data_IF_180459230404
#
_entry.id   IF_180459230404
#
_cell.length_a   1.000
_cell.length_b   1.000
_cell.length_c   1.000
_cell.angle_alpha   90.00
_cell.angle_beta   90.00
_cell.angle_gamma   90.00
#
_symmetry.space_group_name_H-M   'P 1'
#
loop_
_entity.id
_entity.type
_entity.pdbx_description
1 polymer ?
#
# COMPACT_ATOMS: atom_id res chain seq x y z
N UNK A 1 -16.94 -15.71 1.21
CA UNK A 1 -16.11 -15.09 0.67
C UNK A 1 -16.21 -13.76 1.41
N UNK A 2 -16.95 -12.68 0.31
CA UNK A 2 -17.05 -11.20 0.34
C UNK A 2 -18.11 -10.76 1.28
N UNK A 3 -19.13 -11.53 1.83
CA UNK A 3 -19.73 -11.23 3.24
C UNK A 3 -19.01 -11.41 4.21
N UNK A 4 -17.70 -12.21 4.49
CA UNK A 4 -17.07 -12.68 5.25
C UNK A 4 -15.93 -11.13 5.08
N UNK A 5 -15.56 -10.61 4.75
CA UNK A 5 -14.65 -9.43 4.11
C UNK A 5 -15.19 -8.30 4.56
N UNK A 6 -16.47 -8.63 3.98
CA UNK A 6 -17.62 -7.15 4.47
C UNK A 6 -17.87 -6.99 5.76
N UNK A 7 -17.69 -8.00 6.66
CA UNK A 7 -18.02 -7.93 8.15
C UNK A 7 -16.83 -7.70 9.04
N UNK A 8 -16.24 -8.82 8.49
CA UNK A 8 -14.70 -8.83 9.09
C UNK A 8 -13.45 -8.06 9.08
N UNK A 9 -14.05 -7.24 8.11
CA UNK A 9 -12.54 -5.95 7.70
C UNK A 9 -13.26 -4.71 7.11
N UNK A 10 -14.14 -4.79 6.31
CA UNK A 10 -14.25 -3.31 6.00
C UNK A 10 -15.78 -2.71 6.78
N UNK A 11 -16.31 -3.43 7.33
CA UNK A 11 -17.73 -2.32 7.92
C UNK A 11 -16.78 -2.28 9.41
N UNK A 12 -15.36 -2.89 10.12
CA UNK A 12 -15.59 -2.44 11.31
C UNK A 12 -14.31 -1.22 11.08
N UNK A 13 -13.86 -1.05 9.70
CA UNK A 13 -13.42 0.27 9.14
C UNK A 13 -14.03 1.03 8.70
N UNK A 14 -15.33 1.13 8.28
CA UNK A 14 -16.17 2.17 7.52
C UNK A 14 -16.99 2.81 8.56
N UNK A 15 -16.86 4.06 8.85
CA UNK A 15 -17.77 5.12 9.27
C UNK A 15 -18.69 5.08 8.92
N UNK A 16 -19.94 5.69 9.50
CA UNK A 16 -21.65 5.61 9.34
C UNK A 16 -21.17 6.37 8.03
N UNK A 17 -22.40 6.26 6.81
CA UNK A 17 -22.60 7.20 5.79
C UNK A 17 -21.11 7.44 5.29
N UNK A 18 -20.21 5.56 5.20
CA UNK A 18 -19.25 5.96 4.03
C UNK A 18 -19.83 5.42 2.86
N UNK A 19 -19.13 5.91 1.63
CA UNK A 19 -19.45 4.84 -0.05
C UNK A 19 -18.50 3.92 0.31
N UNK A 20 -18.97 2.92 0.00
CA UNK A 20 -17.98 1.57 -0.96
C UNK A 20 -18.40 1.96 -2.56
N UNK A 21 -17.12 1.73 -3.23
CA UNK A 21 -16.93 1.33 -4.29
C UNK A 21 -16.33 0.11 -5.24
N UNK A 22 -16.62 -0.25 -5.79
CA UNK A 22 -16.45 -2.00 -6.16
C UNK A 22 -16.97 -1.94 -7.80
N UNK A 23 -15.85 -3.07 -8.53
CA UNK A 23 -16.22 -3.57 -9.73
C UNK A 23 -17.44 -3.81 -9.99
N UNK A 24 -17.72 -4.54 -11.20
CA UNK A 24 -18.64 -4.89 -11.79
C UNK A 24 -18.79 -6.34 -11.51
N UNK A 25 -18.20 -6.90 -10.29
CA UNK A 25 -18.24 -8.35 -10.45
C UNK A 25 -19.53 -8.93 -9.34
N UNK A 26 -20.28 -9.86 -9.71
CA UNK A 26 -21.52 -10.67 -9.38
C UNK A 26 -21.49 -10.86 -8.01
N UNK A 27 -20.11 -11.62 -7.88
CA UNK A 27 -19.70 -12.11 -6.27
C UNK A 27 -20.00 -10.55 -5.05
N UNK A 28 -20.47 -9.47 -5.20
CA UNK A 28 -20.75 -8.41 -4.16
C UNK A 28 -22.16 -8.25 -4.01
N UNK A 29 -23.25 -9.19 -5.32
CA UNK A 29 -24.40 -9.02 -5.43
C UNK A 29 -24.71 -9.10 -3.85
N UNK A 30 -24.33 -10.62 -3.12
CA UNK A 30 -24.41 -10.69 -1.86
C UNK A 30 -24.12 -10.44 -0.11
N UNK A 31 -23.27 -9.48 -0.89
CA UNK A 31 -22.95 -8.59 -0.09
C UNK A 31 -23.29 -7.19 0.33
N UNK A 32 -24.29 -6.74 -0.79
CA UNK A 32 -24.81 -5.59 -0.89
C UNK A 32 -26.21 -5.42 -0.25
N UNK A 33 -26.89 -6.38 0.13
CA UNK A 33 -28.13 -7.16 0.82
C UNK A 33 -27.68 -7.47 2.35
N UNK A 34 -26.40 -7.42 2.83
CA UNK A 34 -26.36 -7.36 4.39
C UNK A 34 -27.06 -6.41 4.78
N UNK A 35 -27.60 -7.07 6.14
CA UNK A 35 -28.46 -5.83 6.99
C UNK A 35 -27.43 -5.17 7.81
N UNK A 36 -26.42 -5.34 8.18
CA UNK A 36 -25.19 -4.31 8.20
C UNK A 36 -24.84 -3.72 7.30
N UNK A 37 -24.67 -3.73 6.40
CA UNK A 37 -24.69 -2.50 5.44
C UNK A 37 -25.90 -1.60 5.21
N UNK A 38 -26.98 -1.68 5.50
CA UNK A 38 -28.34 -0.95 5.68
C UNK A 38 -28.00 -0.11 6.80
N UNK A 39 -27.94 -1.15 7.98
CA UNK A 39 -27.27 -0.07 10.04
C UNK A 39 -26.39 1.00 9.94
N UNK A 40 -25.12 0.54 8.67
CA UNK A 40 -24.31 1.56 8.98
C UNK A 40 -24.47 2.72 8.10
N UNK A 41 -25.89 2.58 6.98
CA UNK A 41 -25.80 3.62 6.02
C UNK A 41 -24.80 3.69 4.97
N UNK A 42 -24.42 2.44 4.55
CA UNK A 42 -23.14 2.41 3.80
C UNK A 42 -23.87 2.97 2.10
N UNK A 43 -23.36 3.43 1.75
CA UNK A 43 -23.73 3.62 -0.27
C UNK A 43 -23.45 2.88 -0.90
N UNK A 44 -23.30 1.89 -1.52
CA UNK A 44 -22.47 1.07 -2.37
C UNK A 44 -23.19 1.71 -3.61
N UNK A 45 -21.45 2.08 -4.54
CA UNK A 45 -21.34 2.04 -5.77
C UNK A 45 -20.86 1.17 -6.64
N UNK A 46 -21.49 0.97 -7.98
CA UNK A 46 -20.44 -0.06 -8.99
C UNK A 46 -19.78 0.42 -9.93
N UNK A 47 -18.78 0.57 -10.17
CA UNK A 47 -17.86 0.46 -11.07
C UNK A 47 -18.38 0.06 -12.79
N UNK A 48 -18.71 0.74 -13.93
CA UNK A 48 -19.22 0.17 -14.65
C UNK A 48 -18.16 -0.84 -15.70
N UNK A 49 -18.62 -1.64 -15.98
CA UNK A 49 -17.72 -3.01 -16.31
C UNK A 49 -16.80 -2.54 -17.31
N UNK A 50 -15.65 -3.20 -17.56
CA UNK A 50 -14.24 -2.27 -18.43
C UNK A 50 -13.69 -1.61 -18.30
N UNK A 51 -14.02 -0.53 -17.04
CA UNK A 51 -13.67 1.05 -16.67
C UNK A 51 -12.97 0.96 -15.42
N UNK A 52 -12.51 -0.11 -14.74
CA UNK A 52 -12.03 -0.62 -14.13
C UNK A 52 -10.35 0.25 -13.77
N UNK A 53 -9.58 0.08 -14.77
CA UNK A 53 -8.25 0.77 -15.18
C UNK A 53 -8.35 2.06 -15.23
N UNK A 54 -9.11 2.95 -15.21
CA UNK A 54 -9.87 4.46 -15.96
C UNK A 54 -10.04 5.28 -14.66
N UNK A 55 -11.29 4.08 -13.90
CA UNK A 55 -11.50 4.89 -13.01
C UNK A 55 -11.86 4.51 -11.81
N UNK A 56 -11.30 3.04 -11.76
CA UNK A 56 -10.97 2.33 -10.21
C UNK A 56 -9.58 3.15 -9.41
N UNK A 57 -9.69 3.88 -8.75
CA UNK A 57 -8.82 4.90 -7.81
C UNK A 57 -7.51 3.82 -7.30
N UNK A 58 -7.86 2.53 -6.98
CA UNK A 58 -7.03 1.30 -7.09
C UNK A 58 -6.48 1.21 -7.84
N UNK A 59 -6.40 1.06 -8.99
CA UNK A 59 -5.76 0.76 -10.38
C UNK A 59 -5.44 2.19 -11.10
N UNK A 60 -6.14 3.10 -10.83
CA UNK A 60 -5.38 4.18 -11.81
C UNK A 60 -4.02 4.42 -10.53
N UNK A 61 -4.00 4.30 -9.28
CA UNK A 61 -3.12 4.81 -8.73
C UNK A 61 -2.28 3.90 -7.78
N UNK A 62 -3.07 3.63 -6.42
CA UNK A 62 -2.33 2.57 -5.70
C UNK A 62 -1.62 1.45 -5.73
N UNK A 63 -2.07 0.42 -6.59
CA UNK A 63 -1.99 -0.50 -7.29
C UNK A 63 -0.61 -0.56 -7.75
N UNK A 64 -0.36 0.53 -8.73
CA UNK A 64 0.99 1.01 -9.78
C UNK A 64 2.00 1.11 -8.82
N UNK A 65 1.74 1.73 -7.96
CA UNK A 65 2.88 1.96 -7.06
C UNK A 65 3.66 1.06 -6.04
N UNK A 66 2.14 0.45 -5.30
CA UNK A 66 2.22 -0.81 -4.61
C UNK A 66 3.34 -2.17 -5.33
N UNK A 67 2.83 -2.35 -6.43
CA UNK A 67 3.92 -3.30 -7.17
C UNK A 67 4.75 -2.85 -7.62
N UNK A 68 5.12 -1.61 -7.37
CA UNK A 68 6.73 -1.41 -8.63
C UNK A 68 7.53 -1.13 -6.92
N UNK A 69 7.27 -1.23 -5.64
CA UNK A 69 7.88 -1.18 -4.98
C UNK A 69 8.41 -2.66 -4.47
N UNK A 70 7.24 -3.35 -4.45
CA UNK A 70 7.49 -4.86 -4.65
C UNK A 70 8.34 -5.39 -5.41
N UNK A 71 8.41 -5.21 -6.55
CA UNK A 71 9.19 -5.68 -7.59
C UNK A 71 10.91 -5.05 -7.27
N UNK A 72 10.73 -4.08 -7.01
CA UNK A 72 12.33 -3.19 -6.75
C UNK A 72 12.65 -3.82 -5.51
N UNK A 73 12.04 -4.13 -4.66
CA UNK A 73 12.31 -4.96 -3.92
C UNK A 73 12.95 -6.31 -3.80
N UNK A 74 12.17 -7.14 -4.42
CA UNK A 74 12.34 -8.75 -4.63
C UNK A 74 13.41 -8.78 -5.53
N UNK A 75 13.96 -7.72 -6.41
CA UNK A 75 14.93 -7.62 -7.54
C UNK A 75 15.93 -7.67 -6.96
N UNK A 76 16.31 -6.66 -5.50
CA UNK A 76 17.32 -6.17 -4.60
C UNK A 76 17.38 -7.26 -3.91
N UNK A 77 16.86 -8.63 -3.76
CA UNK A 77 16.61 -9.48 -2.88
C UNK A 77 16.97 -10.68 -3.36
N UNK A 78 16.52 -11.15 -4.72
CA UNK A 78 17.07 -11.66 -5.60
C UNK A 78 18.98 -11.76 -5.89
N UNK A 79 19.45 -10.56 -5.83
CA UNK A 79 20.60 -10.14 -6.30
C UNK A 79 21.53 -9.89 -5.43
N UNK A 80 20.89 -9.26 -4.05
CA UNK A 80 21.97 -9.19 -2.77
C UNK A 80 21.79 -10.08 -1.50
N UNK A 81 20.62 -10.87 -1.59
CA UNK A 81 20.12 -11.64 -0.66
C UNK A 81 19.96 -13.07 -1.31
N UNK A 82 20.35 -14.01 -2.19
CA UNK A 82 19.79 -15.34 -3.14
C UNK A 82 19.66 -16.31 -2.21
N UNK A 83 19.90 -16.40 -1.16
CA UNK A 83 19.97 -16.95 0.10
C UNK A 83 18.65 -17.05 0.88
N UNK A 84 18.17 -16.26 0.49
CA UNK A 84 16.18 -15.37 1.20
C UNK A 84 15.56 -16.06 0.06
N UNK A 85 14.76 -17.05 0.39
CA UNK A 85 13.95 -17.66 0.12
C UNK A 85 12.32 -16.97 -0.33
N UNK A 86 12.47 -15.86 -0.89
CA UNK A 86 11.15 -15.19 -1.73
C UNK A 86 9.66 -16.13 -1.61
N UNK A 87 10.18 -17.10 -2.21
CA UNK A 87 8.85 -18.25 -2.76
C UNK A 87 8.23 -18.70 -1.36
N UNK A 88 8.95 -19.10 -0.36
CA UNK A 88 8.45 -19.29 0.81
C UNK A 88 6.97 -18.25 1.56
N UNK A 89 5.43 -18.86 1.58
CA UNK A 89 4.45 -17.70 2.02
C UNK A 89 4.83 -17.20 3.20
N UNK A 90 5.51 -17.35 4.07
CA UNK A 90 6.02 -16.28 5.58
C UNK A 90 6.71 -15.17 5.37
N UNK A 91 7.66 -15.42 3.97
CA UNK A 91 8.53 -14.51 3.45
C UNK A 91 7.92 -13.69 2.71
N UNK A 92 6.81 -14.17 1.90
CA UNK A 92 5.90 -13.79 1.03
C UNK A 92 5.40 -11.89 1.98
N UNK A 93 4.30 -12.63 2.98
CA UNK A 93 4.06 -12.50 3.96
C UNK A 93 4.69 -10.72 4.88
N UNK A 94 5.75 -11.06 5.32
CA UNK A 94 7.06 -10.23 5.55
C UNK A 94 6.94 -8.84 4.38
N UNK A 95 7.14 -9.34 3.70
CA UNK A 95 7.55 -8.54 2.42
C UNK A 95 6.09 -7.72 2.09
N UNK A 96 5.07 -7.82 2.01
CA UNK A 96 3.82 -7.44 1.46
C UNK A 96 3.37 -6.37 2.64
N UNK A 97 3.70 -6.88 4.42
CA UNK A 97 3.74 -5.87 5.12
C UNK A 97 4.31 -5.05 5.35
N UNK A 98 5.73 -5.35 5.14
CA UNK A 98 6.81 -3.97 4.91
C UNK A 98 6.26 -2.80 3.63
N UNK A 99 6.07 -3.55 2.75
CA UNK A 99 5.83 -2.76 1.23
C UNK A 99 4.43 -1.72 1.94
N UNK A 100 3.61 -1.94 2.41
CA UNK A 100 2.03 -1.58 2.80
C UNK A 100 2.29 -0.52 3.77
N UNK A 101 3.24 -0.84 4.72
CA UNK A 101 3.86 -0.12 6.00
C UNK A 101 4.55 1.31 5.60
N UNK A 102 5.52 1.16 4.25
CA UNK A 102 6.29 2.10 3.76
C UNK A 102 5.36 3.07 3.13
N UNK A 103 4.17 2.22 2.08
CA UNK A 103 3.57 3.20 0.48
C UNK A 103 2.47 3.85 1.97
N UNK A 104 1.94 3.41 3.61
CA UNK A 104 0.70 3.95 4.49
C UNK A 104 1.64 5.31 5.29
N UNK A 105 2.86 5.70 4.61
CA UNK A 105 3.53 6.71 5.52
C UNK A 105 2.72 8.38 5.23
N UNK A 106 2.67 9.43 5.29
CA UNK A 106 1.82 10.30 5.38
C UNK A 106 2.28 11.03 4.22
N UNK A 107 3.44 11.24 3.99
CA UNK A 107 4.03 11.66 2.73
C UNK A 107 3.62 11.33 1.49
N UNK A 108 2.90 10.17 1.37
CA UNK A 108 2.31 9.67 0.38
C UNK A 108 1.05 9.79 -0.12
N UNK A 109 0.07 10.56 1.05
CA UNK A 109 -1.18 11.00 0.82
C UNK A 109 -1.97 11.84 -0.44
N UNK A 110 -0.96 12.64 -0.88
CA UNK A 110 -0.90 12.99 -1.94
C UNK A 110 -0.66 12.25 -3.13
N UNK A 111 -0.29 11.56 -3.40
CA UNK A 111 -0.51 10.13 -4.48
C UNK A 111 -1.92 9.47 -3.96
N UNK A 112 -2.06 9.01 -3.19
CA UNK A 112 -3.54 8.58 -3.03
C UNK A 112 -4.24 9.69 -3.54
N UNK A 113 -4.53 10.72 -3.02
CA UNK A 113 -5.56 11.95 -3.43
C UNK A 113 -5.88 11.65 -5.09
N UNK A 114 -4.54 12.25 -5.81
CA UNK A 114 -4.24 11.85 -7.41
C UNK A 114 -5.10 10.60 -7.67
N UNK A 115 -4.56 9.67 -7.28
CA UNK A 115 -5.79 8.66 -7.13
C UNK A 115 -7.21 8.54 -7.82
N UNK A 116 -8.13 9.65 -6.69
CA UNK A 116 -9.42 10.14 -7.25
C UNK A 116 -9.52 11.18 -7.43
N UNK A 117 -8.43 12.30 -7.79
CA UNK A 117 -8.61 13.21 -8.53
C UNK A 117 -8.74 13.15 -9.85
N UNK A 118 -7.32 11.99 -10.33
CA UNK A 118 -7.58 11.81 -12.12
C UNK A 118 -8.14 11.22 -12.83
N UNK A 119 -9.65 10.52 -12.10
CA UNK A 119 -10.28 10.31 -12.85
C UNK A 119 -11.65 10.86 -12.53
N UNK A 120 -11.94 11.93 -11.67
CA UNK A 120 -12.61 13.41 -11.59
C UNK A 120 -13.74 12.36 -10.33
N UNK A 121 -13.30 12.08 -9.56
CA UNK A 121 -14.55 11.96 -8.06
C UNK A 121 -14.05 13.06 -6.92
N UNK A 122 -13.33 13.78 -7.55
CA UNK A 122 -12.96 14.86 -6.56
C UNK A 122 -12.32 16.02 -7.72
N UNK A 123 -13.02 17.13 -7.31
CA UNK A 123 -12.96 18.41 -8.15
C UNK A 123 -12.12 19.42 -7.15
N UNK A 124 -10.87 18.95 -6.84
CA UNK A 124 -9.41 19.61 -6.61
C UNK A 124 -8.46 19.84 -7.82
N UNK A 125 -7.32 20.59 -7.46
CA UNK A 125 -5.92 21.31 -7.59
C UNK A 125 -5.12 19.78 -7.60
N UNK A 126 -4.43 19.72 -8.33
CA UNK A 126 -3.22 18.50 -8.35
C UNK A 126 -1.96 19.03 -7.77
N UNK A 127 -1.94 18.36 -6.18
CA UNK A 127 -0.87 18.60 -5.59
C UNK A 127 0.39 17.85 -5.98
N UNK A 128 1.41 18.37 -6.18
CA UNK A 128 3.12 17.53 -6.23
C UNK A 128 2.82 16.73 -4.89
N UNK A 129 3.84 15.55 -5.86
CA UNK A 129 3.66 14.05 -4.75
C UNK A 129 4.84 13.33 -5.26
N UNK A 130 5.68 13.09 -4.05
CA UNK A 130 6.75 11.74 -4.61
C UNK A 130 6.18 10.43 -4.91
N UNK A 131 7.22 10.12 -5.25
CA UNK A 131 6.06 8.13 -5.44
C UNK A 131 7.28 7.61 -4.73
N UNK A 132 6.89 6.31 -4.05
CA UNK A 132 7.60 5.94 -3.25
C UNK A 132 8.86 5.02 -3.94
N UNK A 133 9.27 4.78 -4.94
CA UNK A 133 10.19 4.18 -5.56
C UNK A 133 11.18 5.32 -5.85
N UNK A 134 10.86 6.68 -6.18
CA UNK A 134 11.96 7.81 -5.94
C UNK A 134 12.62 7.64 -4.30
N UNK A 135 11.81 8.30 -3.72
CA UNK A 135 11.99 8.49 -2.00
C UNK A 135 12.94 6.98 -1.27
N UNK A 136 12.23 5.77 -1.95
CA UNK A 136 13.25 5.07 -1.10
C UNK A 136 14.18 4.17 -1.72
N UNK A 137 14.47 4.42 -2.66
CA UNK A 137 14.99 3.98 -3.85
C UNK A 137 16.25 5.08 -4.28
N UNK A 138 16.03 5.97 -4.61
CA UNK A 138 16.98 6.66 -5.11
C UNK A 138 17.22 7.86 -4.42
N UNK A 139 18.57 7.31 -3.31
CA UNK A 139 18.96 8.49 -2.59
C UNK A 139 20.68 8.35 -3.01
N UNK A 140 21.12 9.04 -3.17
CA UNK A 140 22.55 9.71 -3.52
C UNK A 140 23.92 8.79 -3.15
N UNK A 141 23.22 8.74 -2.42
CA UNK A 141 24.55 7.86 -1.92
C UNK A 141 24.67 6.12 -2.12
N UNK A 142 25.59 6.20 -2.96
CA UNK A 142 26.14 4.56 -3.40
C UNK A 142 26.97 4.69 -1.88
N UNK A 143 26.96 3.44 -1.25
CA UNK A 143 27.36 2.81 -0.19
C UNK A 143 26.77 3.27 1.21
N UNK A 144 25.65 4.21 1.22
CA UNK A 144 24.86 4.11 2.41
C UNK A 144 24.69 2.92 3.20
N UNK A 145 25.21 3.55 4.64
CA UNK A 145 25.11 2.59 5.47
C UNK A 145 23.68 2.47 6.43
N UNK A 146 23.50 1.68 7.46
CA UNK A 146 22.10 1.50 8.05
C UNK A 146 22.71 2.16 9.50
N UNK A 147 21.30 3.48 9.60
CA UNK A 147 21.36 4.45 10.47
C UNK A 147 20.74 3.70 11.51
N UNK A 148 20.18 2.34 11.74
CA UNK A 148 20.42 2.10 13.09
C UNK A 148 21.03 1.83 13.89
N UNK A 149 21.23 1.77 15.47
CA UNK A 149 22.41 1.29 16.53
C UNK A 149 23.13 0.35 15.93
N UNK A 150 24.56 0.57 16.08
CA UNK A 150 25.25 -0.24 15.93
C UNK A 150 25.15 -1.58 14.37
N UNK A 151 24.89 -0.62 13.73
CA UNK A 151 24.93 -1.63 12.18
C UNK A 151 25.45 -0.80 11.80
N UNK A 152 26.47 -2.05 10.55
CA UNK A 152 27.46 -1.78 9.71
C UNK A 152 27.00 -1.83 8.39
N UNK A 153 26.01 -2.62 7.98
CA UNK A 153 25.76 -2.51 7.13
C UNK A 153 24.95 -1.95 5.87
N UNK A 154 25.04 -2.19 4.58
CA UNK A 154 24.83 -1.36 3.54
C UNK A 154 23.19 -1.30 3.40
N UNK A 155 22.89 -0.13 3.43
CA UNK A 155 21.26 0.22 2.88
C UNK A 155 20.64 -0.37 2.06
N UNK A 156 19.68 -0.91 2.30
CA UNK A 156 18.72 -1.57 1.41
C UNK A 156 17.43 -0.80 0.33
N UNK A 157 16.75 0.45 1.79
CA UNK A 157 15.46 0.93 1.79
C UNK A 157 16.02 2.19 2.55
N UNK A 158 15.79 3.41 2.26
CA UNK A 158 15.38 4.47 3.00
C UNK A 158 13.89 4.61 3.66
N UNK A 159 13.69 4.23 4.69
CA UNK A 159 12.27 4.30 5.49
C UNK A 159 11.20 5.34 5.12
N UNK A 160 10.07 5.81 4.97
CA UNK A 160 9.14 6.73 4.49
C UNK A 160 8.97 6.96 5.34
N UNK A 161 8.82 6.55 6.37
CA UNK A 161 8.23 7.25 7.83
C UNK A 161 9.23 7.65 8.91
N UNK A 162 10.40 7.32 9.09
CA UNK A 162 11.51 7.70 9.74
C UNK A 162 12.72 8.23 9.18
N UNK A 163 12.67 8.05 7.75
CA UNK A 163 13.55 8.62 6.59
C UNK A 163 15.20 8.18 6.92
N UNK A 164 15.22 7.28 7.90
CA UNK A 164 16.60 6.78 8.07
C UNK A 164 16.80 5.66 6.49
N UNK A 165 17.82 5.37 6.45
CA UNK A 165 18.30 4.20 5.73
C UNK A 165 17.90 3.01 6.34
N UNK A 166 17.84 1.81 6.08
CA UNK A 166 17.33 0.32 6.64
C UNK A 166 18.08 -0.39 6.23
N UNK A 167 18.98 -1.03 6.49
CA UNK A 167 19.36 -3.05 5.49
C UNK A 167 18.53 -3.33 5.63
N UNK A 168 18.87 -4.99 4.38
CA UNK A 168 17.88 -5.72 4.61
C UNK A 168 17.73 -6.74 5.75
N UNK A 169 18.28 -7.12 6.91
CA UNK A 169 18.00 -7.23 8.32
C UNK A 169 16.97 -6.51 8.90
N UNK A 170 17.40 -5.36 9.00
CA UNK A 170 16.52 -4.37 10.08
C UNK A 170 15.15 -4.12 9.20
N UNK A 171 14.96 -4.26 8.04
CA UNK A 171 13.51 -4.00 7.00
C UNK A 171 12.79 -5.25 7.36
N UNK A 172 13.64 -6.61 6.65
CA UNK A 172 12.80 -7.52 6.55
C UNK A 172 12.64 -8.83 7.30
N UNK A 173 13.51 -8.76 7.96
CA UNK A 173 14.12 -10.20 9.11
C UNK A 173 13.39 -9.56 10.46
N UNK A 174 14.16 -8.36 11.08
CA UNK A 174 13.96 -7.56 12.36
C UNK A 174 12.50 -7.10 12.04
N UNK A 175 11.62 -6.72 10.90
CA UNK A 175 10.25 -6.11 10.68
C UNK A 175 10.08 -4.52 11.28
N UNK A 176 11.41 -3.85 10.76
CA UNK A 176 11.28 -2.30 10.94
C UNK A 176 10.04 -1.88 11.00
N UNK A 177 9.35 -1.09 11.82
CA UNK A 177 8.38 -0.62 12.14
C UNK A 177 8.64 1.04 12.72
N UNK A 178 7.68 1.98 12.41
CA UNK A 178 8.23 3.50 12.49
C UNK A 178 7.00 4.22 13.34
N UNK A 179 5.78 3.30 13.02
CA UNK A 179 4.40 4.15 13.09
C UNK A 179 4.60 5.11 14.46
N UNK A 180 4.69 6.42 14.33
CA UNK A 180 4.73 7.51 15.54
C UNK A 180 3.44 7.07 15.85
N UNK A 181 3.28 6.89 17.41
CA UNK A 181 1.78 7.11 17.97
C UNK A 181 1.46 8.44 17.58
N UNK A 182 0.32 8.55 16.93
CA UNK A 182 -0.29 10.01 16.69
C UNK A 182 -1.14 10.13 17.88
#
# INVERSE_FOLDING_TARGET
MMKKWVKDIFLPNAAKNSVLLLDSWPGFNDAKEMPEIKKKKIDILTIPPKTTGKIQPLDVGFNRYFKLILRTLEDKIRRMHPEFKLSQRSNIGRLLNQVIEQISAPRYNSLIQHAFIKPGYFDREYKKYETPDSYCFNFAKIGARCELKNCKELSFIRCSWCEKHICFHHFLMSLHCCRKNN
#
